data_IF_366334803955
#
_entry.id   IF_366334803955
#
_cell.length_a   1.000
_cell.length_b   1.000
_cell.length_c   1.000
_cell.angle_alpha   90.00
_cell.angle_beta   90.00
_cell.angle_gamma   90.00
#
_symmetry.space_group_name_H-M   'P 1'
#
loop_
_entity.id
_entity.type
_entity.pdbx_description
1 polymer ?
#
# COMPACT_ATOMS: atom_id res chain seq x y z
N UNK A 1 -16.25 -13.08 19.70
CA UNK A 1 -14.63 -13.61 20.24
C UNK A 1 -13.70 -12.91 20.59
N UNK A 2 -13.83 -11.53 19.20
CA UNK A 2 -12.85 -10.60 20.02
C UNK A 2 -13.14 -9.92 21.13
N UNK A 3 -14.21 -9.45 21.86
CA UNK A 3 -14.86 -8.43 23.05
C UNK A 3 -14.84 -9.81 24.13
N UNK A 4 -14.78 -11.11 23.91
CA UNK A 4 -14.44 -11.97 24.53
C UNK A 4 -12.96 -11.79 25.28
N UNK A 5 -12.15 -12.20 24.45
CA UNK A 5 -10.82 -12.90 24.72
C UNK A 5 -10.28 -10.97 25.08
N UNK A 6 -10.83 -9.81 24.72
CA UNK A 6 -9.70 -8.73 24.60
C UNK A 6 -8.27 -8.68 24.73
N UNK A 7 -7.42 -8.49 25.13
CA UNK A 7 -5.95 -8.17 24.57
C UNK A 7 -5.58 -9.42 24.92
N UNK A 8 -6.22 -10.63 24.89
CA UNK A 8 -5.52 -12.18 25.11
C UNK A 8 -5.64 -12.84 24.07
N UNK A 9 -7.00 -11.85 23.04
CA UNK A 9 -6.63 -12.47 22.03
C UNK A 9 -6.55 -11.07 20.22
N UNK A 10 -5.92 -11.96 19.47
CA UNK A 10 -5.87 -11.52 18.36
C UNK A 10 -6.36 -12.61 17.15
N UNK A 11 -6.80 -11.09 16.18
CA UNK A 11 -7.13 -11.94 14.52
C UNK A 11 -5.83 -12.13 13.57
N UNK A 12 -6.20 -13.46 13.28
CA UNK A 12 -5.56 -14.32 12.73
C UNK A 12 -5.79 -14.54 11.10
N UNK A 13 -5.18 -14.51 10.02
CA UNK A 13 -5.35 -14.29 8.55
C UNK A 13 -4.51 -15.44 8.40
N UNK A 14 -2.97 -14.37 7.35
CA UNK A 14 -2.04 -15.38 6.79
C UNK A 14 -1.06 -15.23 7.95
N UNK A 15 -0.42 -14.65 8.94
CA UNK A 15 0.06 -15.36 10.12
C UNK A 15 1.60 -14.65 9.54
N UNK A 16 1.86 -14.52 8.60
CA UNK A 16 3.17 -14.63 8.20
C UNK A 16 4.29 -13.54 8.98
N UNK A 17 3.58 -12.61 9.52
CA UNK A 17 4.35 -11.27 10.56
C UNK A 17 3.98 -11.84 11.99
N UNK A 18 2.80 -12.10 12.14
CA UNK A 18 2.46 -12.22 13.57
C UNK A 18 2.69 -13.96 13.89
N UNK A 19 2.90 -14.70 13.77
CA UNK A 19 3.62 -15.90 14.13
C UNK A 19 4.96 -15.73 14.52
N UNK A 20 5.71 -15.05 13.00
CA UNK A 20 7.39 -14.66 13.41
C UNK A 20 7.64 -14.10 15.04
N UNK A 21 6.72 -12.96 14.91
CA UNK A 21 6.64 -12.27 16.12
C UNK A 21 6.38 -12.85 17.28
N UNK A 22 5.42 -13.79 17.29
CA UNK A 22 5.10 -14.79 18.80
C UNK A 22 6.18 -15.88 18.98
N UNK A 23 6.78 -15.78 17.30
CA UNK A 23 7.98 -17.09 17.93
C UNK A 23 9.44 -16.44 18.38
N UNK A 24 9.22 -15.17 18.21
CA UNK A 24 10.56 -14.67 18.50
C UNK A 24 10.35 -13.74 20.60
N UNK A 25 8.69 -14.15 20.85
CA UNK A 25 8.75 -13.56 21.82
C UNK A 25 8.85 -11.90 22.33
N UNK A 26 8.39 -11.42 20.41
CA UNK A 26 7.62 -10.11 20.66
C UNK A 26 6.20 -9.86 21.05
N UNK A 27 5.56 -10.68 20.72
CA UNK A 27 3.69 -10.43 20.73
C UNK A 27 3.66 -12.10 21.55
N UNK A 28 2.87 -12.15 22.73
CA UNK A 28 2.13 -13.29 23.15
C UNK A 28 0.42 -13.00 23.55
N UNK A 29 -0.16 -13.82 22.52
CA UNK A 29 -1.23 -13.90 22.93
C UNK A 29 -1.75 -15.39 23.34
N UNK A 30 -3.02 -15.65 23.98
CA UNK A 30 -3.73 -16.69 24.12
C UNK A 30 -4.81 -17.25 23.39
N UNK A 31 -5.18 -16.41 22.39
CA UNK A 31 -5.95 -16.97 21.55
C UNK A 31 -6.06 -16.22 20.17
N UNK A 32 -5.74 -17.33 19.23
CA UNK A 32 -5.81 -16.59 17.56
C UNK A 32 -7.20 -16.84 17.15
N UNK A 33 -7.73 -16.06 16.70
CA UNK A 33 -9.13 -16.33 16.15
C UNK A 33 -8.95 -16.24 14.49
N UNK A 34 -8.84 -17.18 14.22
CA UNK A 34 -9.00 -17.13 11.85
C UNK A 34 -10.62 -16.63 11.45
N UNK A 35 -9.77 -15.75 10.96
CA UNK A 35 -10.95 -15.53 9.99
C UNK A 35 -10.90 -15.64 8.71
N UNK A 36 -10.22 -16.48 8.27
CA UNK A 36 -10.10 -17.33 6.80
C UNK A 36 -11.32 -17.75 6.30
N UNK A 37 -12.10 -18.28 7.26
CA UNK A 37 -13.74 -19.05 7.32
C UNK A 37 -14.59 -17.98 7.13
N UNK A 38 -14.63 -16.52 7.37
CA UNK A 38 -15.56 -15.24 7.31
C UNK A 38 -16.13 -15.60 5.59
N UNK A 39 -17.19 -15.81 5.62
CA UNK A 39 -17.65 -15.65 3.93
C UNK A 39 -17.19 -13.88 3.78
N UNK A 40 -17.05 -13.97 2.49
CA UNK A 40 -16.87 -12.74 1.53
C UNK A 40 -15.10 -12.28 1.82
N UNK A 41 -14.55 -12.54 3.15
CA UNK A 41 -13.26 -12.14 2.96
C UNK A 41 -12.15 -12.28 2.35
N UNK A 42 -12.37 -13.47 1.30
CA UNK A 42 -11.73 -14.37 0.02
C UNK A 42 -11.83 -13.65 -1.47
N UNK A 43 -13.00 -12.58 -1.42
CA UNK A 43 -13.29 -12.06 -2.43
C UNK A 43 -12.87 -11.19 -3.27
N UNK A 44 -12.66 -11.56 -4.89
CA UNK A 44 -12.00 -10.39 -5.47
C UNK A 44 -13.18 -9.94 -6.60
N UNK A 45 -13.83 -9.04 -6.52
CA UNK A 45 -14.84 -8.36 -6.85
C UNK A 45 -15.26 -7.25 -7.62
N UNK A 46 -15.64 -6.81 -8.83
CA UNK A 46 -15.55 -5.71 -9.42
C UNK A 46 -17.02 -5.38 -9.02
N UNK A 47 -16.89 -3.88 -8.12
CA UNK A 47 -18.75 -3.19 -8.10
C UNK A 47 -18.78 -1.84 -8.05
N UNK A 48 -19.73 -1.33 -8.87
CA UNK A 48 -19.66 0.00 -8.80
C UNK A 48 -18.34 0.73 -9.42
N UNK A 49 -17.93 0.05 -10.47
CA UNK A 49 -16.81 0.27 -10.89
C UNK A 49 -15.23 0.74 -10.43
N UNK A 50 -15.61 -0.14 -9.55
CA UNK A 50 -14.35 -0.41 -7.98
C UNK A 50 -13.88 -1.58 -8.11
N UNK A 51 -13.06 -1.84 -7.84
CA UNK A 51 -12.29 -3.39 -7.46
C UNK A 51 -12.20 -3.41 -5.91
N UNK A 52 -13.22 -4.52 -5.21
CA UNK A 52 -12.89 -4.86 -3.94
C UNK A 52 -12.64 -6.31 -4.06
N UNK A 53 -11.45 -5.96 -2.39
CA UNK A 53 -10.31 -7.09 -2.53
C UNK A 53 -10.64 -7.89 -0.95
N UNK A 54 -11.23 -8.77 -0.28
CA UNK A 54 -11.48 -9.00 0.83
C UNK A 54 -10.10 -8.83 1.64
N UNK A 55 -10.22 -9.04 2.74
CA UNK A 55 -9.43 -8.71 4.10
C UNK A 55 -8.46 -9.75 3.98
N UNK A 56 -9.46 -11.31 3.78
CA UNK A 56 -8.59 -12.83 3.65
C UNK A 56 -8.01 -13.07 2.71
N UNK A 57 -8.01 -12.35 1.09
CA UNK A 57 -7.39 -12.72 -0.06
C UNK A 57 -6.21 -12.60 0.26
N UNK A 58 -5.19 -13.76 -0.22
CA UNK A 58 -3.60 -13.95 0.21
C UNK A 58 -2.75 -12.63 -1.27
N UNK A 59 -1.78 -12.30 -1.11
CA UNK A 59 -0.90 -11.40 -2.26
C UNK A 59 -0.69 -12.52 -3.14
N UNK A 60 -0.77 -13.76 -3.38
CA UNK A 60 -0.81 -14.57 -4.76
C UNK A 60 -2.19 -14.66 -5.20
N UNK A 61 -3.40 -14.97 -4.86
CA UNK A 61 -4.11 -14.85 -5.17
C UNK A 61 -4.46 -13.47 -6.03
N UNK A 62 -4.12 -11.95 -5.73
CA UNK A 62 -4.03 -10.89 -6.29
C UNK A 62 -3.20 -11.11 -7.15
N UNK A 63 -2.19 -11.53 -7.10
CA UNK A 63 -1.10 -11.61 -8.31
C UNK A 63 -1.84 -12.05 -9.71
N UNK A 64 -2.51 -13.60 -8.88
CA UNK A 64 -3.01 -14.50 -10.74
C UNK A 64 -4.11 -13.54 -11.12
N UNK A 65 -5.24 -13.24 -10.22
CA UNK A 65 -6.50 -12.67 -10.42
C UNK A 65 -6.21 -12.33 -12.14
N UNK A 66 -7.43 -12.73 -13.09
CA UNK A 66 -7.89 -12.24 -14.13
C UNK A 66 -8.59 -10.59 -14.31
N UNK A 67 -8.98 -10.66 -12.81
CA UNK A 67 -10.08 -9.50 -12.90
C UNK A 67 -8.94 -8.24 -12.32
N UNK A 68 -7.98 -8.35 -11.23
CA UNK A 68 -6.99 -7.20 -11.01
C UNK A 68 -6.32 -7.26 -11.81
N UNK A 69 -5.69 -7.93 -12.93
CA UNK A 69 -5.10 -7.91 -14.53
C UNK A 69 -5.40 -6.92 -15.24
N UNK A 70 -6.92 -7.36 -15.42
CA UNK A 70 -7.32 -6.30 -16.54
C UNK A 70 -7.75 -5.08 -15.81
N UNK A 71 -8.00 -4.97 -14.71
CA UNK A 71 -8.76 -3.42 -14.16
C UNK A 71 -7.95 -2.86 -13.96
N UNK A 72 -7.11 -3.56 -13.07
CA UNK A 72 -5.41 -2.67 -12.26
C UNK A 72 -4.52 -3.29 -12.04
N UNK A 73 -3.60 -3.42 -13.36
CA UNK A 73 -2.91 -4.41 -13.66
C UNK A 73 -1.55 -3.62 -12.72
N UNK A 74 -1.28 -2.54 -12.54
CA UNK A 74 0.06 -1.89 -11.16
C UNK A 74 0.20 -2.79 -10.56
N UNK A 75 -1.56 -2.89 -9.67
CA UNK A 75 -1.41 -3.91 -8.17
C UNK A 75 -0.95 -5.07 -8.60
N UNK A 76 -1.44 -6.35 -9.57
CA UNK A 76 -1.32 -7.01 -9.85
C UNK A 76 0.49 -7.32 -10.06
N UNK A 77 1.12 -6.48 -10.62
CA UNK A 77 2.32 -6.19 -10.80
C UNK A 77 3.19 -6.12 -9.51
N UNK A 78 2.45 -5.19 -8.88
CA UNK A 78 3.41 -4.89 -7.20
C UNK A 78 3.28 -6.10 -6.34
N UNK A 79 2.25 -6.74 -6.44
CA UNK A 79 1.75 -8.22 -6.31
C UNK A 79 3.02 -8.78 -6.45
N UNK A 80 3.82 -8.98 -7.27
CA UNK A 80 4.57 -10.04 -7.57
C UNK A 80 5.95 -9.78 -7.14
N UNK A 81 6.19 -8.48 -6.42
CA UNK A 81 7.57 -8.82 -6.05
C UNK A 81 7.40 -7.93 -4.21
N UNK A 82 6.28 -8.26 -3.54
CA UNK A 82 5.68 -8.39 -1.97
C UNK A 82 6.59 -9.65 -1.73
N UNK A 83 7.48 -9.73 -1.10
CA UNK A 83 8.62 -10.62 0.15
C UNK A 83 8.64 -11.91 -1.03
N UNK A 84 8.45 -13.17 -0.52
CA UNK A 84 9.08 -14.28 -1.76
C UNK A 84 7.14 -15.17 -1.62
N UNK A 85 7.77 -16.03 -2.93
CA UNK A 85 6.24 -16.86 -2.84
C UNK A 85 5.64 -17.41 -1.99
N UNK A 86 6.08 -17.78 -0.73
CA UNK A 86 5.85 -18.78 0.32
C UNK A 86 5.04 -17.26 1.02
N UNK A 87 5.64 -16.44 1.54
CA UNK A 87 4.99 -15.39 2.16
C UNK A 87 3.27 -15.16 1.35
N UNK A 88 3.50 -14.89 -0.25
CA UNK A 88 2.65 -14.47 -0.78
C UNK A 88 1.15 -15.44 -1.17
N UNK A 89 1.92 -16.62 -0.56
CA UNK A 89 0.66 -17.64 -0.53
C UNK A 89 -0.01 -17.62 0.71
N UNK A 90 0.17 -16.94 1.56
CA UNK A 90 -0.50 -17.51 2.86
C UNK A 90 -0.59 -15.85 3.51
N UNK A 91 0.24 -14.91 2.81
CA UNK A 91 -0.31 -13.54 3.83
C UNK A 91 -1.11 -12.79 2.96
N UNK A 92 -1.93 -11.86 3.33
CA UNK A 92 -3.12 -11.74 3.04
C UNK A 92 -3.42 -10.22 2.71
N UNK A 93 -3.92 -9.18 1.86
CA UNK A 93 -3.69 -8.04 2.12
C UNK A 93 -4.57 -6.82 3.19
N UNK A 94 -5.31 -7.70 4.01
CA UNK A 94 -5.98 -7.00 4.96
C UNK A 94 -4.79 -7.46 6.21
N UNK A 95 -4.37 -8.65 6.46
CA UNK A 95 -3.10 -8.97 7.15
C UNK A 95 -1.87 -8.17 7.36
N UNK A 96 -1.88 -7.34 6.22
CA UNK A 96 -0.98 -6.68 5.71
C UNK A 96 -0.57 -5.60 6.37
N UNK A 97 -1.55 -4.83 5.74
CA UNK A 97 -2.48 -3.75 6.20
C UNK A 97 -2.59 -3.89 7.77
N UNK A 98 -3.54 -4.67 8.21
CA UNK A 98 -3.25 -4.17 10.23
C UNK A 98 -1.87 -4.77 10.85
N UNK A 99 -1.14 -4.95 10.14
CA UNK A 99 0.53 -5.36 10.53
C UNK A 99 1.14 -3.89 10.53
N UNK A 100 0.88 -3.14 9.59
CA UNK A 100 1.10 -1.47 9.43
C UNK A 100 3.29 -2.02 9.36
N UNK A 101 3.63 -3.05 8.92
CA UNK A 101 4.75 -2.56 8.77
C UNK A 101 5.56 -1.47 8.18
N UNK A 102 6.48 -0.73 8.32
CA UNK A 102 6.92 0.35 7.72
C UNK A 102 7.17 -0.19 5.80
N UNK A 103 7.91 -1.27 5.79
CA UNK A 103 8.75 -1.80 4.42
C UNK A 103 7.35 -2.20 3.79
N UNK A 104 6.06 -1.86 3.66
CA UNK A 104 4.95 -2.84 3.24
C UNK A 104 4.70 -1.76 1.79
N UNK A 105 4.74 -2.43 0.59
CA UNK A 105 4.62 -2.47 -0.57
C UNK A 105 2.61 -1.98 -0.90
N UNK A 106 2.04 -2.83 -0.52
CA UNK A 106 0.44 -2.54 -0.86
C UNK A 106 -0.05 -1.29 0.09
N UNK A 107 0.22 -0.93 0.92
CA UNK A 107 0.20 0.30 1.53
C UNK A 107 0.44 1.94 0.82
N UNK A 108 2.34 1.79 0.31
CA UNK A 108 1.78 2.42 -0.58
C UNK A 108 1.70 2.73 -1.96
N UNK A 109 1.20 1.60 -2.69
CA UNK A 109 0.54 1.59 -3.71
C UNK A 109 -1.34 2.05 -3.43
N UNK A 110 -1.74 1.60 -2.34
CA UNK A 110 -3.43 1.62 -2.08
C UNK A 110 -3.45 2.99 -1.70
N UNK A 111 -2.77 3.92 -0.91
CA UNK A 111 -2.60 5.38 -0.91
C UNK A 111 -2.43 6.24 -2.17
N UNK A 112 -2.05 5.73 -3.32
CA UNK A 112 -1.99 6.31 -4.47
C UNK A 112 -2.83 5.81 -5.25
N UNK A 113 -3.21 5.22 -5.27
CA UNK A 113 -5.08 4.96 -5.81
C UNK A 113 -6.25 5.40 -5.39
N UNK A 114 -6.23 6.15 -4.01
CA UNK A 114 -7.51 6.66 -3.20
C UNK A 114 -8.03 5.13 -2.63
N UNK A 115 -7.74 4.28 -2.58
CA UNK A 115 -8.00 3.07 -1.73
C UNK A 115 -8.93 3.46 -0.58
N UNK A 116 -9.92 2.45 -0.16
CA UNK A 116 -10.73 2.62 0.71
C UNK A 116 -10.82 1.68 1.88
N UNK A 117 -10.61 1.29 2.81
CA UNK A 117 -10.91 0.26 4.00
C UNK A 117 -11.81 -0.24 4.61
N UNK A 118 -12.52 -0.96 3.94
CA UNK A 118 -13.99 -1.35 4.81
C UNK A 118 -13.98 -1.95 6.23
N UNK A 119 -14.38 -1.57 7.01
CA UNK A 119 -14.14 -1.87 8.64
C UNK A 119 -15.49 -2.20 9.34
N UNK A 120 -15.17 -3.42 9.63
CA UNK A 120 -16.51 -3.74 10.91
C UNK A 120 -16.26 -3.95 12.05
N UNK A 121 -17.03 -3.37 12.75
CA UNK A 121 -17.24 -3.60 14.33
C UNK A 121 -18.47 -3.89 14.97
N UNK A 122 -18.63 -4.27 16.10
CA UNK A 122 -19.56 -4.22 16.79
C UNK A 122 -20.77 -3.28 16.88
N UNK A 123 -20.23 -2.11 16.37
CA UNK A 123 -21.64 -0.99 16.54
C UNK A 123 -21.33 -0.67 15.10
N UNK A 124 -21.39 -1.34 13.88
CA UNK A 124 -21.45 -1.10 12.78
C UNK A 124 -20.36 -1.04 11.96
N UNK A 125 -20.36 -0.69 10.86
CA UNK A 125 -19.41 -0.26 9.46
C UNK A 125 -19.02 1.03 9.51
N UNK A 126 -17.87 1.39 9.13
CA UNK A 126 -16.82 2.61 8.39
C UNK A 126 -15.91 2.30 7.78
N UNK A 127 -15.39 3.49 6.62
CA UNK A 127 -14.65 3.21 5.79
C UNK A 127 -13.54 4.00 6.14
N UNK A 128 -12.33 3.84 6.17
CA UNK A 128 -10.74 4.45 6.54
C UNK A 128 -10.73 4.62 5.21
N UNK A 129 -9.56 5.90 4.75
CA UNK A 129 -8.35 5.77 3.85
C UNK A 129 -7.01 4.61 4.36
N UNK A 130 -6.36 5.09 3.15
CA UNK A 130 -5.01 4.02 3.97
C UNK A 130 -4.16 4.89 4.81
N UNK A 131 -3.98 6.37 4.93
CA UNK A 131 -3.24 7.10 5.55
C UNK A 131 -4.03 7.16 7.31
N UNK A 132 -5.57 7.32 6.78
CA UNK A 132 -6.32 6.99 8.64
C UNK A 132 -6.58 5.52 9.32
N UNK A 133 -5.71 4.72 8.51
CA UNK A 133 -5.81 3.08 8.66
C UNK A 133 -4.19 3.14 9.40
N UNK A 134 -2.99 3.60 8.66
CA UNK A 134 -2.09 3.11 9.57
C UNK A 134 -1.01 4.46 9.99
N UNK A 135 -1.37 4.31 11.38
CA UNK A 135 -1.35 5.22 12.34
C UNK A 135 0.14 5.61 12.54
N UNK A 136 1.07 4.09 12.28
CA UNK A 136 2.46 4.19 12.34
C UNK A 136 3.30 3.18 12.17
N UNK A 137 4.24 2.99 12.87
CA UNK A 137 5.48 1.25 12.49
C UNK A 137 4.50 0.70 13.49
N UNK A 138 4.04 -0.49 13.16
CA UNK A 138 3.53 -1.35 13.45
C UNK A 138 1.94 -1.25 14.18
N UNK A 139 1.56 0.36 13.98
CA UNK A 139 -0.04 1.08 14.78
C UNK A 139 -1.14 0.86 13.79
N UNK A 140 -1.99 0.57 13.61
CA UNK A 140 -3.05 0.70 13.07
C UNK A 140 -4.55 1.45 13.85
N UNK A 141 -4.94 2.61 13.15
CA UNK A 141 -6.44 2.81 14.00
C UNK A 141 -7.67 2.18 14.25
N UNK A 142 -7.47 0.81 13.77
CA UNK A 142 -8.35 -0.16 14.35
C UNK A 142 -8.90 -0.17 15.86
N UNK A 143 -10.01 -0.49 16.30
CA UNK A 143 -10.72 -0.42 17.43
C UNK A 143 -10.31 -2.10 17.56
N UNK A 144 -10.51 -2.37 19.48
CA UNK A 144 -9.88 -3.68 19.30
C UNK A 144 -11.02 -4.93 19.09
N UNK A 145 -12.30 -4.35 18.93
CA UNK A 145 -13.64 -5.16 18.31
C UNK A 145 -13.79 -5.14 16.94
N UNK A 146 -12.99 -4.01 15.98
CA UNK A 146 -12.95 -3.96 14.89
C UNK A 146 -12.37 -5.17 13.64
N UNK A 147 -12.88 -5.20 12.58
CA UNK A 147 -12.02 -6.40 11.78
C UNK A 147 -12.46 -5.38 10.16
N UNK A 148 -10.67 -5.53 9.64
CA UNK A 148 -10.57 -5.18 8.33
C UNK A 148 -11.51 -6.29 7.54
N UNK A 149 -12.93 -6.11 6.84
CA UNK A 149 -13.55 -6.43 5.85
C UNK A 149 -12.91 -6.81 4.01
N UNK A 150 -12.30 -5.89 4.35
CA UNK A 150 -11.70 -5.63 2.83
C UNK A 150 -10.86 -3.67 2.05
N UNK A 151 -10.81 -4.01 1.27
CA UNK A 151 -10.17 -2.69 0.26
C UNK A 151 -11.17 -2.68 -0.94
N UNK A 152 -11.57 -1.21 -0.81
CA UNK A 152 -12.36 -0.86 -2.08
C UNK A 152 -10.94 0.12 -2.98
N UNK A 153 -10.81 0.03 -4.51
CA UNK A 153 -10.04 0.10 -5.15
C UNK A 153 -10.59 0.66 -6.41
N UNK A 154 -10.50 2.32 -6.39
CA UNK A 154 -11.20 2.94 -7.83
C UNK A 154 -10.56 2.51 -9.19
N UNK A 155 -11.45 1.88 -10.23
CA UNK A 155 -10.94 1.92 -11.28
C UNK A 155 -9.68 2.89 -11.73
N UNK A 156 -8.90 2.93 -12.61
CA UNK A 156 -8.37 3.77 -13.21
C UNK A 156 -8.36 4.02 -14.61
N UNK A 157 -9.42 5.68 -14.24
CA UNK A 157 -9.96 6.11 -16.09
C UNK A 157 -9.08 5.92 -16.91
N UNK A 158 -9.69 6.09 -18.58
CA UNK A 158 -8.68 6.15 -19.37
C UNK A 158 -7.81 7.07 -19.56
N UNK A 159 -7.64 7.65 -18.99
CA UNK A 159 -6.71 8.94 -19.38
C UNK A 159 -6.29 8.85 -17.73
N UNK A 160 -6.11 8.30 -17.00
CA UNK A 160 -4.41 7.94 -16.40
C UNK A 160 -3.64 6.59 -16.19
N UNK A 161 -2.93 6.62 -15.87
CA UNK A 161 -1.50 6.12 -15.75
C UNK A 161 -0.86 6.03 -14.45
N UNK A 162 -0.50 4.62 -14.19
CA UNK A 162 -0.13 4.64 -12.69
C UNK A 162 1.19 3.52 -12.88
N UNK A 163 1.77 3.52 -11.92
CA UNK A 163 3.38 2.77 -11.93
C UNK A 163 3.67 2.68 -10.53
N UNK A 164 4.00 1.50 -9.94
CA UNK A 164 4.99 0.80 -9.05
C UNK A 164 6.09 0.82 -8.99
N UNK A 165 7.53 1.32 -8.40
CA UNK A 165 8.60 0.95 -8.70
C UNK A 165 9.08 0.70 -7.25
N UNK A 166 10.00 -0.68 -7.19
CA UNK A 166 10.83 -0.69 -5.69
C UNK A 166 12.43 -0.74 -6.20
N UNK A 167 12.73 -0.81 -4.97
CA UNK A 167 14.04 -0.70 -4.89
C UNK A 167 14.37 -1.61 -3.55
N UNK A 168 15.38 -2.83 -3.17
CA UNK A 168 15.56 -3.04 -2.15
C UNK A 168 16.61 -4.02 -2.68
N UNK A 169 17.40 -4.14 -1.30
CA UNK A 169 19.07 -4.75 -1.29
C UNK A 169 19.09 -6.08 -0.61
N UNK A 170 18.16 -6.46 0.19
CA UNK A 170 17.64 -7.18 1.28
C UNK A 170 16.05 -8.03 0.87
N UNK A 171 15.43 -8.95 1.61
CA UNK A 171 14.67 -9.01 2.01
C UNK A 171 13.39 -7.97 1.66
N UNK A 172 13.83 -7.05 2.64
CA UNK A 172 12.58 -5.70 2.58
C UNK A 172 12.89 -4.91 1.91
N UNK A 173 11.56 -3.81 1.15
CA UNK A 173 12.39 -2.92 0.36
C UNK A 173 13.05 -1.96 1.20
N UNK A 174 14.03 -1.26 1.07
CA UNK A 174 14.42 0.51 0.49
C UNK A 174 13.85 1.46 0.51
N UNK A 175 13.04 1.13 -0.58
CA UNK A 175 12.33 2.24 -1.01
C UNK A 175 11.20 1.56 -1.93
N UNK A 176 9.72 2.15 -2.26
CA UNK A 176 8.97 2.16 -3.16
C UNK A 176 7.92 3.30 -3.39
N UNK A 177 7.54 3.67 -4.57
CA UNK A 177 7.33 4.97 -5.50
C UNK A 177 5.84 4.04 -5.86
N UNK A 178 4.90 4.69 -5.33
CA UNK A 178 3.89 4.60 -6.60
C UNK A 178 3.39 6.03 -7.22
N UNK A 179 2.90 6.20 -8.06
CA UNK A 179 3.04 7.07 -9.40
C UNK A 179 1.45 7.18 -9.82
N UNK A 180 0.45 8.43 -9.60
CA UNK A 180 -0.86 7.99 -10.75
C UNK A 180 -0.55 9.23 -11.04
N UNK A 181 -0.79 9.16 -12.67
CA UNK A 181 -0.74 10.27 -13.46
C UNK A 181 -2.45 10.58 -14.17
N UNK A 182 -2.76 11.46 -13.95
CA UNK A 182 -4.75 12.04 -15.07
C UNK A 182 -3.85 12.81 -16.20
N UNK A 183 -4.09 12.35 -17.47
CA UNK A 183 -3.63 13.05 -18.53
C UNK A 183 -4.56 13.49 -19.58
N UNK A 184 -4.13 14.91 -19.93
CA UNK A 184 -5.50 15.47 -20.95
C UNK A 184 -5.59 14.30 -22.75
N UNK A 185 -6.22 15.25 -22.98
CA UNK A 185 -6.40 13.76 -24.23
C UNK A 185 -5.42 13.68 -25.35
N UNK A 186 -4.72 14.72 -25.17
CA UNK A 186 -3.81 14.63 -25.91
C UNK A 186 -2.20 13.60 -25.65
N UNK A 187 -2.46 13.26 -24.12
CA UNK A 187 -1.39 12.73 -23.28
C UNK A 187 0.01 13.48 -23.61
N UNK A 188 -0.22 15.16 -23.45
CA UNK A 188 1.04 16.03 -23.39
C UNK A 188 0.81 16.71 -22.15
N UNK A 189 -0.43 17.25 -21.44
CA UNK A 189 -0.29 17.54 -20.08
C UNK A 189 -0.99 16.88 -19.30
N UNK A 190 -0.22 16.73 -17.87
CA UNK A 190 -0.74 16.02 -16.73
C UNK A 190 -1.66 17.00 -15.96
N UNK A 191 -3.14 16.07 -16.08
CA UNK A 191 -4.14 17.56 -15.21
C UNK A 191 -4.12 17.25 -13.84
N UNK A 192 -3.42 15.79 -13.28
CA UNK A 192 -3.13 15.53 -11.79
C UNK A 192 -2.09 14.59 -11.84
N UNK A 193 -1.58 14.99 -10.78
CA UNK A 193 -0.76 13.69 -10.18
C UNK A 193 -1.03 13.26 -8.67
N UNK A 194 -0.53 12.18 -8.45
CA UNK A 194 -0.31 11.75 -6.52
C UNK A 194 1.15 10.95 -6.70
N UNK A 195 1.70 11.28 -6.07
CA UNK A 195 3.93 10.41 -6.07
C UNK A 195 2.94 10.34 -4.57
N UNK A 196 3.12 9.01 -4.34
CA UNK A 196 3.81 8.26 -2.75
C UNK A 196 4.86 7.38 -2.57
N UNK A 197 5.64 8.12 -1.51
CA UNK A 197 6.72 7.10 -0.91
C UNK A 197 6.52 6.45 0.31
N UNK A 198 6.98 5.53 0.45
CA UNK A 198 6.83 3.78 1.11
C UNK A 198 8.20 3.62 1.73
N UNK A 199 8.60 2.82 2.71
CA UNK A 199 9.51 2.22 3.26
C UNK A 199 10.69 3.08 3.89
N UNK A 200 10.54 4.38 3.41
CA UNK A 200 11.94 5.18 4.00
C UNK A 200 11.35 5.85 5.35
N UNK A 201 10.38 5.67 6.20
CA UNK A 201 10.05 6.48 6.98
C UNK A 201 8.59 5.28 7.66
N UNK A 202 7.97 5.56 8.82
CA UNK A 202 7.10 4.75 9.41
C UNK A 202 5.91 4.51 9.08
N UNK A 203 5.71 5.77 8.01
CA UNK A 203 4.61 5.18 7.42
C UNK A 203 4.56 5.96 5.27
N UNK A 204 3.64 5.36 4.77
CA UNK A 204 3.51 5.51 3.20
C UNK A 204 3.30 7.32 3.69
N UNK A 205 3.69 8.15 2.67
CA UNK A 205 3.82 9.57 2.53
C UNK A 205 3.84 10.76 1.09
N UNK A 206 3.12 11.03 1.25
CA UNK A 206 3.01 12.09 -0.11
C UNK A 206 2.60 13.46 0.11
N UNK A 207 2.86 14.64 -0.47
CA UNK A 207 2.86 15.93 -0.58
C UNK A 207 2.75 16.48 -1.73
N UNK A 208 1.42 17.32 -1.40
CA UNK A 208 0.01 17.95 -2.07
C UNK A 208 1.41 19.06 -2.77
N UNK A 209 2.26 19.77 -2.62
CA UNK A 209 3.70 20.56 -3.37
C UNK A 209 4.05 19.28 -4.39
N UNK A 210 4.33 18.39 -4.04
CA UNK A 210 4.77 16.78 -5.30
C UNK A 210 3.83 16.85 -5.76
N UNK A 211 2.31 16.73 -5.86
CA UNK A 211 1.28 16.40 -6.70
C UNK A 211 1.20 17.83 -7.55
N UNK A 212 1.53 18.85 -6.97
CA UNK A 212 1.29 19.80 -7.76
C UNK A 212 2.25 20.26 -8.84
N UNK A 213 4.12 20.09 -8.52
CA UNK A 213 4.63 19.70 -9.10
C UNK A 213 5.03 19.34 -10.52
N UNK A 214 4.17 17.82 -10.31
CA UNK A 214 4.11 17.11 -11.21
C UNK A 214 2.70 16.96 -12.09
N UNK A 215 2.36 18.41 -12.22
CA UNK A 215 1.18 18.95 -13.08
C UNK A 215 1.65 19.71 -13.78
N UNK A 216 0.96 19.91 -15.20
CA UNK A 216 1.37 20.46 -16.13
C UNK A 216 1.57 19.85 -17.49
N UNK A 217 2.67 20.78 -18.43
CA UNK A 217 3.07 20.01 -19.71
C UNK A 217 4.00 19.03 -19.35
N UNK A 218 4.15 17.99 -19.93
CA UNK A 218 5.16 17.13 -19.55
C UNK A 218 6.75 17.39 -19.50
N UNK A 219 6.78 18.21 -20.85
CA UNK A 219 8.18 18.25 -21.11
C UNK A 219 8.66 19.37 -19.91
N UNK A 220 7.94 19.95 -19.22
CA UNK A 220 8.20 20.85 -18.10
C UNK A 220 8.34 20.20 -16.61
N UNK A 221 7.78 19.23 -16.70
CA UNK A 221 7.82 18.60 -15.66
C UNK A 221 9.10 17.62 -15.44
N UNK A 222 9.17 16.97 -16.82
CA UNK A 222 10.62 15.91 -16.96
C UNK A 222 11.82 16.78 -16.46
N UNK A 223 12.16 18.28 -16.01
CA UNK A 223 13.34 18.96 -16.45
C UNK A 223 12.94 19.90 -14.84
N UNK A 224 11.80 19.94 -14.29
CA UNK A 224 11.76 19.84 -12.68
C UNK A 224 11.34 18.72 -11.63
N UNK A 225 11.49 16.86 -12.50
CA UNK A 225 11.41 16.21 -11.71
C UNK A 225 12.11 15.76 -10.21
N UNK A 226 13.24 16.74 -10.37
CA UNK A 226 14.73 16.49 -8.88
C UNK A 226 13.72 17.48 -7.96
N UNK A 227 13.45 18.67 -8.07
CA UNK A 227 12.42 19.60 -7.48
C UNK A 227 11.39 19.02 -6.56
N UNK A 228 10.86 18.07 -7.34
CA UNK A 228 8.94 17.62 -6.92
C UNK A 228 9.68 16.59 -6.05
N UNK A 229 10.65 16.13 -6.53
CA UNK A 229 11.57 14.84 -5.83
C UNK A 229 11.91 15.12 -4.26
N UNK A 230 12.85 16.31 -4.31
CA UNK A 230 13.67 17.07 -3.10
C UNK A 230 12.22 16.93 -2.36
N UNK A 231 10.61 17.89 -2.80
CA UNK A 231 9.62 18.21 -2.15
C UNK A 231 8.88 17.07 -1.66
N UNK A 232 9.21 15.64 -1.80
CA UNK A 232 8.48 14.32 -1.35
C UNK A 232 9.42 13.50 -0.53
N UNK A 233 10.94 13.96 -0.31
CA UNK A 233 11.59 13.55 0.61
C UNK A 233 11.39 14.58 1.73
N UNK A 234 11.18 15.09 1.34
CA UNK A 234 11.30 16.29 3.19
C UNK A 234 9.77 16.48 3.41
N UNK A 235 9.02 15.49 2.77
CA UNK A 235 7.25 15.24 3.14
C UNK A 235 7.29 14.06 4.18
N UNK A 236 8.42 13.11 3.00
CA UNK A 236 8.82 11.31 3.93
C UNK A 236 9.46 11.38 5.25
N UNK A 237 10.25 12.33 5.51
CA UNK A 237 10.90 12.40 6.24
C UNK A 237 11.85 11.55 6.38
N UNK A 238 13.06 10.99 5.53
CA UNK A 238 13.43 9.21 5.52
C UNK A 238 14.02 9.38 6.87
N UNK A 239 13.95 8.49 7.53
CA UNK A 239 15.11 7.55 8.85
C UNK A 239 16.27 6.78 8.05
N UNK A 240 17.38 6.89 9.28
CA UNK A 240 18.13 5.66 9.15
C UNK A 240 17.36 4.48 9.68
N UNK A 241 17.90 3.17 9.25
CA UNK A 241 17.88 2.14 9.21
C UNK A 241 18.40 0.72 8.80
N UNK A 242 18.34 -0.37 8.98
CA UNK A 242 18.75 -1.36 8.29
C UNK A 242 19.16 -1.22 6.65
N UNK A 243 18.35 -0.95 5.97
CA UNK A 243 17.83 -0.70 4.38
C UNK A 243 18.76 0.23 4.34
N UNK A 244 19.25 1.13 4.97
CA UNK A 244 20.18 2.68 4.29
C UNK A 244 19.48 4.12 5.24
N UNK A 245 20.43 4.66 5.28
CA UNK A 245 20.72 5.63 5.48
C UNK A 245 19.40 6.89 5.34
N UNK A 246 19.22 8.23 5.96
CA UNK A 246 17.95 8.92 5.74
C UNK A 246 18.93 9.71 4.52
N UNK A 247 19.67 9.94 4.23
CA UNK A 247 20.73 10.37 3.37
C UNK A 247 20.58 9.75 1.43
N UNK A 248 21.14 8.54 1.85
CA UNK A 248 20.84 7.61 0.59
C UNK A 248 19.66 7.36 0.75
N UNK A 249 18.50 7.12 1.16
CA UNK A 249 17.00 7.20 0.71
C UNK A 249 16.16 8.26 0.33
N UNK A 250 16.93 9.78 0.67
CA UNK A 250 16.44 10.85 -0.03
C UNK A 250 16.81 10.69 -1.39
N UNK A 251 18.31 10.65 -1.97
CA UNK A 251 18.84 9.99 -2.95
C UNK A 251 17.86 9.29 -4.12
N UNK A 252 17.76 8.54 -2.92
CA UNK A 252 16.98 7.67 -4.29
C UNK A 252 15.59 7.51 -4.35
N UNK A 253 14.88 8.42 -3.08
CA UNK A 253 13.80 9.26 -3.78
C UNK A 253 13.80 10.02 -5.32
N UNK A 254 14.70 10.46 -6.16
CA UNK A 254 14.72 11.16 -7.04
C UNK A 254 14.99 10.49 -7.79
N UNK A 255 15.96 9.58 -7.72
CA UNK A 255 15.72 8.54 -8.88
C UNK A 255 15.16 7.60 -9.02
N UNK A 256 14.23 7.01 -8.05
CA UNK A 256 13.03 6.41 -8.34
C UNK A 256 11.65 6.95 -8.45
N UNK A 257 11.75 7.86 -8.35
CA UNK A 257 10.10 9.20 -8.82
C UNK A 257 10.54 9.21 -10.39
N UNK A 258 11.53 9.67 -10.67
CA UNK A 258 11.86 9.76 -12.00
C UNK A 258 11.76 8.74 -13.01
N UNK A 259 12.17 7.43 -12.15
CA UNK A 259 11.79 5.58 -13.00
C UNK A 259 10.33 5.73 -13.27
N UNK A 260 9.76 5.59 -12.16
CA UNK A 260 7.89 5.63 -11.69
C UNK A 260 7.16 6.75 -12.69
N UNK A 261 7.99 8.26 -13.12
CA UNK A 261 7.00 9.09 -14.21
C UNK A 261 7.52 8.10 -15.69
N UNK A 262 8.68 7.82 -15.87
CA UNK A 262 9.02 7.03 -16.83
C UNK A 262 8.14 5.74 -17.12
N UNK A 263 8.19 5.13 -16.05
CA UNK A 263 7.36 3.97 -16.37
C UNK A 263 5.80 3.97 -16.35
N UNK A 264 4.77 4.97 -16.20
CA UNK A 264 3.40 5.55 -16.19
C UNK A 264 3.44 5.84 -17.38
N UNK A 265 4.62 6.48 -18.39
CA UNK A 265 3.86 7.23 -19.57
C UNK A 265 4.39 6.37 -20.79
N UNK A 266 5.35 5.50 -20.31
CA UNK A 266 5.64 3.78 -21.23
C UNK A 266 4.15 3.59 -21.79
#
# INVERSE_FOLDING_TARGET
MLAQFGEKGRLYAGGTELLLAMKHDLLRYEHLVDVKTIPSLDKIETKNGSLFIGGAVTHRAIERSAVVKEKLPVLAEMETKVANVRVRATGTLGGNLCFAEPHSDPATLLLALEAKVHVQGKTGTRDLSIDKLIAGAYENSLAADELLMGVEIPSLKKSQRAAYVKFQTHERPTLGIALVLDLDDSGQNIKKARAVVGSVSATPSRSDKTDAALAGPRSQIEKQLNDAAATLADAADPVDDLQGSAEYKRHLIGVFLKRAFNKALS
#
